data_IF_682619045763
#
_entry.id   IF_682619045763
#
_cell.length_a   1.000
_cell.length_b   1.000
_cell.length_c   1.000
_cell.angle_alpha   90.00
_cell.angle_beta   90.00
_cell.angle_gamma   90.00
#
_symmetry.space_group_name_H-M   'P 1'
#
loop_
_entity.id
_entity.type
_entity.pdbx_description
1 polymer ?
2 water ?
#
# COMPACT_ATOMS: atom_id res chain seq x y z
N UNK A 15 13.62 -6.94 9.33
CA UNK A 15 12.43 -6.86 8.43
C UNK A 15 12.38 -5.64 7.51
N UNK A 16 11.77 -5.88 6.35
CA UNK A 16 11.57 -4.94 5.26
C UNK A 16 10.53 -3.84 5.47
N UNK A 17 10.90 -2.57 5.31
CA UNK A 17 9.88 -1.54 5.41
C UNK A 17 9.53 -1.02 4.02
N UNK A 18 8.22 -0.89 3.82
CA UNK A 18 7.67 -0.38 2.58
C UNK A 18 6.48 0.51 2.99
N UNK A 19 6.08 1.39 2.07
CA UNK A 19 5.02 2.32 2.36
C UNK A 19 3.82 1.98 1.51
N UNK A 20 2.63 1.96 2.11
CA UNK A 20 1.45 1.69 1.33
C UNK A 20 0.47 2.86 1.26
N UNK A 21 0.02 3.12 0.04
CA UNK A 21 -0.97 4.14 -0.23
C UNK A 21 -2.30 3.51 -0.60
N UNK A 22 -3.34 4.31 -0.78
CA UNK A 22 -4.63 3.75 -1.22
C UNK A 22 -4.99 4.44 -2.56
N UNK A 23 -5.50 3.65 -3.50
CA UNK A 23 -5.72 4.02 -4.90
C UNK A 23 -6.55 5.31 -4.99
N UNK A 24 -6.06 6.29 -5.75
CA UNK A 24 -6.80 7.52 -6.04
C UNK A 24 -6.91 8.51 -4.90
N UNK A 25 -6.21 8.29 -3.79
CA UNK A 25 -6.25 9.23 -2.66
C UNK A 25 -5.00 10.11 -2.73
N UNK A 26 -5.14 11.32 -3.25
CA UNK A 26 -4.02 12.23 -3.35
C UNK A 26 -3.53 12.79 -2.02
N UNK A 27 -4.31 12.66 -0.96
CA UNK A 27 -4.04 13.39 0.27
C UNK A 27 -3.44 12.48 1.30
N UNK A 28 -3.84 11.21 1.34
CA UNK A 28 -3.31 10.25 2.29
C UNK A 28 -1.82 9.96 2.00
N UNK A 29 -0.93 10.17 2.97
CA UNK A 29 0.52 10.07 2.78
C UNK A 29 1.17 8.69 2.95
N UNK A 30 0.36 7.63 3.07
CA UNK A 30 0.87 6.27 3.15
C UNK A 30 1.12 5.87 4.59
N UNK A 31 1.14 4.56 4.82
CA UNK A 31 1.52 4.08 6.13
C UNK A 31 2.69 3.12 5.86
N UNK A 32 3.67 3.13 6.75
CA UNK A 32 4.84 2.27 6.66
C UNK A 32 4.52 1.01 7.46
N UNK A 33 4.78 -0.10 6.77
CA UNK A 33 4.73 -1.47 7.25
C UNK A 33 6.10 -2.11 7.31
N UNK A 34 6.35 -2.85 8.39
CA UNK A 34 7.46 -3.79 8.48
C UNK A 34 6.91 -5.11 7.93
N UNK A 35 7.41 -5.62 6.81
CA UNK A 35 6.88 -6.84 6.18
C UNK A 35 7.90 -7.97 6.32
N UNK A 36 7.44 -9.10 6.87
CA UNK A 36 8.21 -10.34 6.99
C UNK A 36 7.23 -11.50 7.16
N UNK A 37 7.78 -12.71 7.02
CA UNK A 37 7.08 -13.99 7.16
C UNK A 37 6.68 -14.24 8.61
N UNK A 38 7.51 -13.77 9.55
CA UNK A 38 7.24 -13.77 10.98
C UNK A 38 5.92 -13.02 11.25
N UNK A 39 5.77 -11.81 10.71
CA UNK A 39 4.57 -11.01 10.98
C UNK A 39 3.37 -11.17 10.04
N UNK A 40 3.55 -11.73 8.85
CA UNK A 40 2.44 -12.05 7.93
C UNK A 40 2.67 -13.45 7.38
N UNK A 41 1.85 -14.43 7.77
CA UNK A 41 2.07 -15.82 7.35
C UNK A 41 1.69 -16.12 5.88
N UNK A 42 0.97 -15.21 5.23
CA UNK A 42 0.52 -15.30 3.84
C UNK A 42 0.28 -13.89 3.26
N UNK A 43 0.19 -13.80 1.94
CA UNK A 43 0.01 -12.53 1.24
C UNK A 43 -1.38 -12.02 1.59
N UNK A 44 -2.35 -12.93 1.63
CA UNK A 44 -3.72 -12.59 2.00
C UNK A 44 -3.83 -12.16 3.47
N UNK A 45 -2.95 -12.57 4.39
CA UNK A 45 -2.95 -12.01 5.76
C UNK A 45 -2.51 -10.54 5.76
N UNK A 46 -1.55 -10.23 4.88
CA UNK A 46 -1.10 -8.86 4.65
C UNK A 46 -2.23 -8.02 4.05
N UNK A 47 -2.95 -8.50 3.03
CA UNK A 47 -4.01 -7.71 2.39
C UNK A 47 -5.15 -7.45 3.39
N UNK A 48 -5.39 -8.37 4.32
CA UNK A 48 -6.42 -8.26 5.35
C UNK A 48 -6.01 -7.17 6.33
N UNK A 49 -4.72 -7.10 6.62
CA UNK A 49 -4.20 -6.11 7.55
C UNK A 49 -4.22 -4.73 6.89
N UNK A 50 -3.89 -4.66 5.60
CA UNK A 50 -3.94 -3.42 4.84
C UNK A 50 -5.39 -2.93 4.69
N UNK A 51 -6.34 -3.85 4.54
CA UNK A 51 -7.76 -3.46 4.51
C UNK A 51 -8.13 -2.73 5.81
N UNK A 52 -7.76 -3.30 6.96
CA UNK A 52 -8.03 -2.65 8.24
C UNK A 52 -7.33 -1.30 8.35
N UNK A 53 -6.07 -1.17 7.94
CA UNK A 53 -5.40 0.10 8.20
C UNK A 53 -5.73 1.17 7.17
N UNK A 54 -6.08 0.79 5.94
CA UNK A 54 -6.32 1.72 4.87
C UNK A 54 -7.76 2.02 4.46
N UNK A 55 -8.73 1.12 4.65
CA UNK A 55 -10.10 1.41 4.23
C UNK A 55 -10.81 2.39 5.13
N UNK A 56 -11.66 3.23 4.55
CA UNK A 56 -12.49 4.02 5.43
C UNK A 56 -13.79 4.22 4.63
N UNK A 57 -14.62 5.17 5.04
CA UNK A 57 -15.96 5.37 4.50
C UNK A 57 -15.79 5.79 3.05
N UNK A 58 -14.66 6.33 2.61
CA UNK A 58 -14.53 6.85 1.25
C UNK A 58 -13.49 6.10 0.42
N UNK A 59 -12.67 5.24 1.01
CA UNK A 59 -11.59 4.56 0.32
C UNK A 59 -11.70 3.05 0.48
N UNK A 60 -11.51 2.41 -0.68
CA UNK A 60 -11.40 0.92 -0.79
C UNK A 60 -12.75 0.28 -0.49
N UNK A 61 -13.70 0.42 -1.43
CA UNK A 61 -15.03 -0.15 -1.10
C UNK A 61 -15.04 -1.68 -0.92
N UNK A 62 -14.03 -2.37 -1.44
CA UNK A 62 -13.97 -3.81 -1.19
C UNK A 62 -12.64 -4.15 -0.51
N UNK A 63 -12.07 -3.23 0.28
CA UNK A 63 -10.78 -3.50 0.91
C UNK A 63 -9.63 -3.66 -0.07
N UNK A 64 -8.53 -4.17 0.46
CA UNK A 64 -7.34 -4.36 -0.38
C UNK A 64 -7.38 -5.71 -1.10
N UNK A 65 -7.55 -5.65 -2.41
CA UNK A 65 -7.50 -6.87 -3.20
C UNK A 65 -6.36 -6.91 -4.22
N UNK A 66 -5.74 -5.76 -4.50
CA UNK A 66 -4.68 -5.63 -5.52
C UNK A 66 -3.64 -4.66 -4.97
N UNK A 67 -2.38 -4.89 -5.30
CA UNK A 67 -1.32 -4.00 -4.87
C UNK A 67 -0.60 -3.66 -6.17
N UNK A 68 -0.40 -2.37 -6.41
CA UNK A 68 0.32 -1.89 -7.59
C UNK A 68 1.61 -1.22 -7.17
N UNK A 69 2.58 -1.20 -8.09
CA UNK A 69 3.77 -0.38 -8.00
C UNK A 69 3.29 1.09 -8.01
N UNK A 70 4.13 2.01 -7.53
CA UNK A 70 3.82 3.44 -7.39
C UNK A 70 3.42 4.08 -8.72
N UNK A 71 3.94 3.60 -9.86
CA UNK A 71 3.44 4.16 -11.12
C UNK A 71 2.37 3.31 -11.83
N UNK A 72 1.81 2.32 -11.14
CA UNK A 72 0.80 1.42 -11.71
C UNK A 72 1.20 0.60 -12.92
N UNK A 73 2.50 0.35 -13.11
CA UNK A 73 3.09 -0.44 -14.21
C UNK A 73 2.84 -1.93 -14.10
N UNK A 74 2.75 -2.43 -12.87
CA UNK A 74 2.39 -3.82 -12.57
C UNK A 74 1.85 -4.00 -11.15
N UNK A 75 1.28 -5.18 -10.96
CA UNK A 75 0.67 -5.65 -9.73
C UNK A 75 1.69 -6.49 -8.98
N UNK A 76 1.61 -6.46 -7.66
CA UNK A 76 2.45 -7.22 -6.74
C UNK A 76 1.62 -8.40 -6.25
N UNK A 77 2.17 -9.60 -6.43
CA UNK A 77 1.47 -10.84 -6.09
C UNK A 77 1.98 -11.63 -4.91
N UNK A 78 3.12 -11.21 -4.37
CA UNK A 78 3.73 -11.88 -3.23
C UNK A 78 4.55 -10.88 -2.44
N UNK A 79 4.77 -11.23 -1.17
CA UNK A 79 5.59 -10.38 -0.32
C UNK A 79 7.02 -10.26 -0.84
N UNK A 80 7.57 -11.27 -1.52
CA UNK A 80 8.94 -11.24 -2.03
C UNK A 80 9.21 -10.23 -3.15
N UNK A 81 8.13 -9.83 -3.82
CA UNK A 81 8.19 -8.78 -4.84
C UNK A 81 8.26 -7.40 -4.20
N UNK A 82 7.85 -7.26 -2.94
CA UNK A 82 7.90 -6.01 -2.19
C UNK A 82 9.35 -5.56 -1.97
N UNK A 83 9.68 -4.32 -2.32
CA UNK A 83 11.06 -3.85 -2.17
C UNK A 83 11.17 -2.80 -1.08
N UNK A 84 12.19 -3.06 -0.26
CA UNK A 84 12.60 -2.27 0.87
C UNK A 84 12.70 -0.83 0.40
N UNK A 85 11.92 -0.01 1.10
CA UNK A 85 11.96 1.42 0.88
C UNK A 85 11.10 1.94 -0.24
N UNK A 86 10.40 1.08 -0.99
CA UNK A 86 9.53 1.55 -2.08
C UNK A 86 8.10 1.72 -1.62
N UNK A 87 7.30 2.38 -2.46
CA UNK A 87 5.91 2.68 -2.16
C UNK A 87 5.03 1.84 -3.09
N UNK A 88 3.82 1.54 -2.62
CA UNK A 88 2.89 0.65 -3.31
C UNK A 88 1.49 1.20 -3.11
N UNK A 89 0.59 0.94 -4.06
CA UNK A 89 -0.77 1.52 -4.04
C UNK A 89 -1.74 0.36 -3.92
N UNK A 90 -2.51 0.36 -2.84
CA UNK A 90 -3.45 -0.71 -2.58
C UNK A 90 -4.80 -0.33 -3.19
N UNK A 91 -5.50 -1.30 -3.75
CA UNK A 91 -6.74 -1.07 -4.51
C UNK A 91 -7.79 -2.14 -4.27
N UNK A 92 -9.07 -1.77 -4.30
CA UNK A 92 -10.16 -2.75 -4.38
C UNK A 92 -10.40 -3.25 -5.80
N UNK A 93 -9.96 -2.43 -6.75
CA UNK A 93 -10.21 -2.58 -8.18
C UNK A 93 -8.96 -3.07 -8.94
N UNK A 94 -9.17 -3.76 -10.05
CA UNK A 94 -8.18 -4.17 -11.03
C UNK A 94 -7.84 -3.04 -12.01
N UNK A 95 -7.67 -1.82 -11.49
CA UNK A 95 -7.19 -0.68 -12.31
C UNK A 95 -6.48 0.29 -11.36
N UNK A 96 -5.55 1.07 -11.91
CA UNK A 96 -4.68 1.96 -11.15
C UNK A 96 -5.14 3.39 -11.40
N UNK A 97 -5.29 4.12 -10.30
CA UNK A 97 -5.64 5.54 -10.38
C UNK A 97 -4.35 6.35 -10.41
N UNK A 98 -4.04 6.98 -11.54
CA UNK A 98 -2.78 7.72 -11.75
C UNK A 98 -2.82 9.16 -11.23
N UNK A 99 -2.98 9.27 -9.91
CA UNK A 99 -3.05 10.53 -9.19
C UNK A 99 -1.65 10.83 -8.65
N UNK A 100 -1.46 12.06 -8.22
CA UNK A 100 -0.26 12.45 -7.50
C UNK A 100 -0.21 11.94 -6.05
N UNK A 101 0.33 10.77 -5.77
CA UNK A 101 0.49 10.26 -4.41
C UNK A 101 1.54 11.18 -3.76
N UNK A 102 1.44 11.42 -2.45
CA UNK A 102 2.33 12.40 -1.82
C UNK A 102 3.03 11.95 -0.54
N UNK A 103 4.12 12.61 -0.19
CA UNK A 103 4.79 12.31 1.06
C UNK A 103 5.18 13.65 1.64
N UNK A 104 5.46 13.63 2.95
CA UNK A 104 5.90 14.78 3.74
C UNK A 104 7.28 15.23 3.29
N UNK A 105 7.52 16.55 3.30
CA UNK A 105 8.87 17.11 3.14
C UNK A 105 9.35 17.86 4.39
N UNK A 106 8.49 18.12 5.38
CA UNK A 106 8.86 18.91 6.57
C UNK A 106 9.87 18.14 7.44
N UNK A 107 11.14 18.56 7.57
CA UNK A 107 12.03 17.69 8.36
C UNK A 107 11.61 17.41 9.82
N UNK A 108 10.73 18.25 10.36
CA UNK A 108 10.20 18.14 11.73
C UNK A 108 9.32 16.89 11.90
N UNK A 109 8.91 16.27 10.79
CA UNK A 109 8.03 15.10 10.80
C UNK A 109 8.56 13.78 10.20
N UNK A 110 9.75 13.83 9.58
CA UNK A 110 10.39 12.66 8.95
C UNK A 110 11.89 12.66 9.24
#
# INVERSE_FOLDING_TARGET
>A
GAMDPEFALSNEKKAKKVRFYRNGDRYFKGIVYAVSSDRFRSFDALLADLTRSLSDNINLPQGVRYIYTIDGSRKIGSMDELEEGESYVCSSDNFFDDVEYTKNVNPNWSVNV
#
